data_IF_885625175671
#
_entry.id   IF_885625175671
#
_cell.length_a   1.000
_cell.length_b   1.000
_cell.length_c   1.000
_cell.angle_alpha   90.00
_cell.angle_beta   90.00
_cell.angle_gamma   90.00
#
_symmetry.space_group_name_H-M   'P 1'
#
loop_
_entity.id
_entity.type
_entity.pdbx_description
1 polymer ?
#
# COMPACT_ATOMS: atom_id res chain seq x y z
N UNK A 1 11.20 -0.54 14.83
CA UNK A 1 10.63 -1.68 15.49
C UNK A 1 9.69 -1.87 13.51
N UNK A 2 9.90 -2.93 13.44
CA UNK A 2 8.51 -3.62 12.44
C UNK A 2 7.72 -3.45 12.94
N UNK A 3 7.12 -2.80 12.08
CA UNK A 3 5.08 -2.86 12.81
C UNK A 3 4.48 -4.07 12.36
N UNK A 4 3.73 -4.72 13.24
CA UNK A 4 3.43 -5.86 13.46
C UNK A 4 1.82 -5.55 12.68
N UNK A 5 1.60 -6.07 11.68
CA UNK A 5 0.19 -5.40 11.02
C UNK A 5 0.51 -5.80 9.64
N UNK A 6 -1.00 -5.72 9.05
CA UNK A 6 -1.12 -5.25 7.41
C UNK A 6 -0.48 -4.27 7.29
N UNK A 7 0.48 -3.84 6.08
CA UNK A 7 0.44 -2.86 5.72
C UNK A 7 0.00 -2.19 4.70
N UNK A 8 0.07 -0.81 4.80
CA UNK A 8 -0.80 0.19 3.66
C UNK A 8 -0.24 1.20 3.03
N UNK A 9 -0.52 1.21 1.38
CA UNK A 9 0.42 2.12 1.15
C UNK A 9 -0.04 2.76 -0.36
N UNK A 10 0.47 3.55 -1.54
CA UNK A 10 -0.24 3.92 -2.07
C UNK A 10 0.32 3.10 -3.69
N UNK A 11 -0.45 2.77 -4.43
CA UNK A 11 -0.20 2.33 -5.82
C UNK A 11 -0.21 3.81 -6.72
N UNK A 12 1.15 4.30 -6.74
CA UNK A 12 0.63 5.76 -7.57
C UNK A 12 0.91 5.49 -8.94
N UNK A 13 -0.07 5.39 -9.89
CA UNK A 13 -0.25 5.37 -11.00
C UNK A 13 -0.51 6.85 -11.28
N UNK A 14 0.26 7.75 -11.50
CA UNK A 14 -0.06 9.36 -11.56
C UNK A 14 -0.96 9.76 -12.43
N UNK A 15 -2.00 9.56 -12.45
CA UNK A 15 -3.31 9.83 -13.14
C UNK A 15 -3.52 11.35 -12.98
N UNK A 16 -3.03 12.01 -14.32
CA UNK A 16 -3.21 13.70 -14.08
C UNK A 16 -4.07 13.84 -14.93
N UNK A 17 -5.59 15.07 -15.12
CA UNK A 17 -6.41 15.51 -16.33
C UNK A 17 -5.50 15.98 -17.29
N UNK A 18 -5.96 15.52 -18.38
CA UNK A 18 -5.28 15.97 -19.32
C UNK A 18 -6.02 18.09 -19.78
N UNK A 19 -4.39 18.42 -20.23
CA UNK A 19 -4.34 20.22 -20.14
C UNK A 19 -4.11 20.63 -18.42
N UNK A 20 -3.55 19.85 -17.23
CA UNK A 20 -3.40 20.37 -16.67
C UNK A 20 -1.32 20.80 -16.61
N UNK A 21 -1.02 21.41 -16.10
CA UNK A 21 0.17 21.86 -15.98
C UNK A 21 1.00 20.59 -15.45
N UNK A 22 2.08 19.46 -16.38
CA UNK A 22 2.58 18.86 -15.97
C UNK A 22 3.79 18.80 -14.86
N UNK A 23 4.20 20.16 -14.38
CA UNK A 23 5.30 19.81 -13.65
C UNK A 23 4.92 20.22 -12.42
N UNK A 24 3.55 20.61 -12.28
CA UNK A 24 2.96 20.97 -11.05
C UNK A 24 2.73 19.06 -10.63
N UNK A 25 1.62 18.52 -11.60
CA UNK A 25 1.09 17.60 -11.85
C UNK A 25 1.77 16.60 -10.91
N UNK A 26 3.08 16.25 -11.66
CA UNK A 26 4.35 15.72 -10.76
C UNK A 26 5.13 16.47 -9.32
N UNK A 27 4.70 17.46 -8.83
CA UNK A 27 5.13 17.92 -7.80
C UNK A 27 4.26 17.75 -6.82
N UNK A 28 2.75 17.36 -7.21
CA UNK A 28 1.61 17.22 -6.35
C UNK A 28 1.89 16.00 -5.94
N UNK A 29 2.64 14.95 -7.02
CA UNK A 29 2.48 13.38 -6.77
C UNK A 29 3.85 13.25 -5.62
N UNK A 30 4.31 13.90 -5.49
CA UNK A 30 5.92 14.21 -4.32
C UNK A 30 5.37 14.62 -3.11
N UNK A 31 4.48 15.21 -3.31
CA UNK A 31 3.99 16.01 -2.09
C UNK A 31 2.97 15.42 -1.12
N UNK A 32 2.01 13.93 -2.00
CA UNK A 32 1.07 13.05 -1.78
C UNK A 32 2.13 12.44 -0.94
N UNK A 33 3.48 11.92 -1.54
CA UNK A 33 4.58 10.90 -0.78
C UNK A 33 4.79 11.34 0.17
N UNK A 34 5.19 12.29 0.39
CA UNK A 34 5.89 13.25 1.43
C UNK A 34 4.09 13.02 2.99
N UNK A 35 3.03 13.18 2.19
CA UNK A 35 1.60 13.38 3.41
C UNK A 35 1.86 11.81 4.10
N UNK A 36 1.73 11.36 3.06
CA UNK A 36 1.89 9.92 3.16
C UNK A 36 2.87 9.12 4.25
N UNK A 37 3.95 9.13 4.33
CA UNK A 37 5.45 9.42 4.90
C UNK A 37 5.07 10.01 6.35
N UNK A 38 4.79 10.83 6.67
CA UNK A 38 4.12 11.90 7.96
C UNK A 38 3.08 10.89 8.49
N UNK A 39 2.22 10.59 7.50
CA UNK A 39 0.85 9.71 8.13
C UNK A 39 1.00 8.39 8.42
N UNK A 40 2.52 8.04 8.06
CA UNK A 40 2.86 6.54 8.54
C UNK A 40 2.22 5.73 7.71
N UNK A 41 2.03 5.49 6.63
CA UNK A 41 2.30 4.71 5.41
C UNK A 41 3.19 3.82 5.11
N UNK A 42 3.49 2.53 4.72
CA UNK A 42 4.44 2.09 4.96
C UNK A 42 4.80 1.50 3.39
N UNK A 43 4.37 1.73 2.17
CA UNK A 43 4.70 1.98 0.98
C UNK A 43 3.84 2.60 0.15
N UNK A 44 5.00 3.37 -1.14
CA UNK A 44 4.77 3.58 -1.81
C UNK A 44 5.46 3.19 -3.50
N UNK A 45 4.42 2.86 -4.06
CA UNK A 45 4.69 2.11 -5.59
C UNK A 45 4.15 3.18 -6.76
N UNK A 46 5.54 3.50 -7.44
CA UNK A 46 5.51 4.39 -8.52
C UNK A 46 5.66 3.74 -10.09
N UNK A 47 4.60 4.04 -10.75
CA UNK A 47 4.13 3.50 -12.21
C UNK A 47 5.12 4.14 -12.98
N UNK A 48 5.24 3.43 -13.92
CA UNK A 48 5.87 3.99 -15.34
C UNK A 48 4.93 3.78 -16.91
N UNK A 49 5.16 4.79 -17.80
CA UNK A 49 4.11 5.10 -18.89
C UNK A 49 5.13 5.92 -19.67
N UNK A 50 4.57 5.75 -20.48
CA UNK A 50 5.41 6.57 -21.49
C UNK A 50 4.64 6.96 -23.19
N UNK A 51 3.58 7.41 -22.84
CA UNK A 51 1.98 7.33 -23.65
C UNK A 51 0.80 7.87 -23.09
N UNK A 52 -0.08 7.47 -23.69
CA UNK A 52 -1.54 8.10 -23.61
C UNK A 52 -2.00 9.42 -22.55
N UNK A 53 -0.79 9.86 -21.88
CA UNK A 53 -0.71 10.92 -21.90
C UNK A 53 -1.37 11.22 -20.29
N UNK A 54 -1.81 10.72 -19.79
CA UNK A 54 -2.56 10.60 -18.84
C UNK A 54 -1.47 10.39 -17.16
N UNK A 55 -0.51 9.35 -17.63
CA UNK A 55 0.27 9.44 -16.05
C UNK A 55 1.72 9.66 -17.08
N UNK A 56 2.56 10.38 -16.33
CA UNK A 56 3.44 11.47 -16.58
C UNK A 56 4.88 11.37 -16.34
N UNK A 57 4.86 9.77 -15.71
CA UNK A 57 6.29 9.09 -14.90
C UNK A 57 6.99 8.24 -15.80
N UNK A 58 7.98 8.65 -16.83
CA UNK A 58 7.89 7.47 -17.44
C UNK A 58 9.23 6.91 -16.88
N UNK A 59 10.19 7.38 -15.84
CA UNK A 59 11.05 6.62 -15.00
C UNK A 59 11.14 6.29 -13.38
N UNK A 60 10.48 5.65 -13.23
CA UNK A 60 9.58 5.68 -11.95
C UNK A 60 11.56 5.90 -10.82
N UNK A 61 12.69 5.38 -11.14
CA UNK A 61 13.87 5.57 -10.46
C UNK A 61 14.36 7.24 -9.97
N UNK A 62 13.87 7.91 -10.92
CA UNK A 62 14.00 9.26 -10.98
C UNK A 62 12.68 9.73 -10.03
N UNK A 63 11.93 9.34 -10.00
CA UNK A 63 10.81 9.86 -9.04
C UNK A 63 11.55 9.17 -7.61
N UNK A 64 11.71 8.23 -7.48
CA UNK A 64 12.42 7.51 -6.21
C UNK A 64 13.07 8.32 -5.81
N UNK A 65 14.29 8.61 -6.33
CA UNK A 65 15.30 9.36 -5.70
C UNK A 65 15.20 10.72 -5.58
N UNK A 66 14.45 10.94 -5.77
CA UNK A 66 13.56 12.77 -5.58
C UNK A 66 12.49 12.54 -4.48
N UNK A 67 12.04 11.46 -3.89
CA UNK A 67 11.08 11.18 -2.90
C UNK A 67 11.81 11.01 -1.81
N UNK A 68 12.56 10.10 -2.12
CA UNK A 68 13.76 9.71 -1.12
C UNK A 68 14.18 10.71 -0.20
N UNK A 69 14.67 11.95 -0.70
CA UNK A 69 15.10 13.08 -0.30
C UNK A 69 14.58 14.17 0.70
N UNK A 70 12.98 13.47 0.37
CA UNK A 70 11.51 14.28 0.92
C UNK A 70 10.71 13.26 2.24
N UNK A 71 10.96 12.19 2.03
CA UNK A 71 10.95 11.19 3.38
C UNK A 71 11.58 10.54 3.80
N UNK A 72 11.22 9.72 4.77
CA UNK A 72 12.33 9.38 6.39
C UNK A 72 12.17 7.61 6.30
N UNK A 73 10.53 7.16 6.54
CA UNK A 73 10.38 6.46 6.77
C UNK A 73 9.72 5.24 5.57
N UNK A 74 8.77 5.67 4.58
CA UNK A 74 8.42 4.67 3.82
C UNK A 74 9.23 4.10 3.04
N UNK A 75 8.85 2.90 2.29
CA UNK A 75 9.74 2.20 1.77
C UNK A 75 8.81 3.04 0.31
N UNK A 76 9.73 2.51 -0.99
CA UNK A 76 9.49 3.19 -2.01
C UNK A 76 9.92 2.09 -3.34
N UNK A 77 9.04 2.28 -4.30
CA UNK A 77 9.28 1.03 -5.37
C UNK A 77 8.61 1.20 -6.15
N UNK A 78 9.11 0.85 -7.49
CA UNK A 78 8.35 1.25 -8.95
C UNK A 78 7.16 0.43 -8.77
N UNK A 79 6.22 0.53 -9.17
CA UNK A 79 5.28 0.04 -9.74
C UNK A 79 4.51 0.12 -11.00
N UNK A 80 4.99 -0.06 -11.64
CA UNK A 80 6.23 -1.21 -12.02
C UNK A 80 7.56 -1.04 -13.11
N UNK A 81 8.65 -1.35 -12.67
CA UNK A 81 9.03 -0.91 -13.72
C UNK A 81 8.68 -2.37 -14.86
N UNK A 82 8.82 -1.81 -16.64
CA UNK A 82 8.57 -2.42 -17.68
C UNK A 82 9.50 -3.17 -18.18
N UNK A 83 9.62 -4.38 -17.62
CA UNK A 83 11.05 -5.06 -17.74
C UNK A 83 11.51 -5.23 -19.01
N UNK A 84 10.67 -5.19 -20.02
CA UNK A 84 10.98 -5.73 -21.41
C UNK A 84 11.63 -4.45 -22.21
N UNK A 85 11.39 -3.33 -21.37
CA UNK A 85 11.63 -1.98 -22.16
C UNK A 85 13.16 -1.71 -21.96
N UNK A 86 13.84 -2.02 -20.92
CA UNK A 86 15.33 -2.07 -20.16
C UNK A 86 16.17 -3.29 -20.50
N UNK A 87 17.26 -2.81 -20.80
CA UNK A 87 18.08 -3.79 -20.53
C UNK A 87 18.43 -4.42 -18.89
N UNK A 88 18.32 -5.56 -18.54
CA UNK A 88 18.56 -6.05 -17.14
C UNK A 88 19.16 -5.83 -16.47
N UNK A 89 20.99 -5.74 -17.00
CA UNK A 89 21.81 -5.06 -16.11
C UNK A 89 22.21 -3.78 -15.82
N UNK A 90 20.93 -2.89 -16.73
CA UNK A 90 21.18 -1.51 -16.28
C UNK A 90 19.95 -1.52 -14.99
N UNK A 91 18.45 -2.02 -15.23
CA UNK A 91 18.25 -2.15 -14.03
C UNK A 91 18.51 -2.55 -13.04
N UNK A 92 19.06 -3.50 -12.71
CA UNK A 92 20.10 -4.26 -11.47
C UNK A 92 21.07 -3.25 -11.09
N UNK A 93 21.46 -2.68 -11.70
CA UNK A 93 22.54 -1.42 -11.42
C UNK A 93 22.02 -0.04 -10.76
N UNK A 94 20.76 0.31 -11.49
CA UNK A 94 20.23 1.57 -10.95
C UNK A 94 19.52 1.44 -9.36
N UNK A 95 18.93 -0.38 -9.34
CA UNK A 95 17.66 -0.60 -8.63
C UNK A 95 19.20 -0.30 -6.95
N UNK A 96 20.04 -1.07 -7.04
CA UNK A 96 21.12 -1.08 -6.26
C UNK A 96 22.07 0.23 -5.98
N UNK A 97 22.02 0.92 -6.80
CA UNK A 97 22.52 2.51 -6.87
C UNK A 97 21.57 2.89 -5.43
N UNK A 98 19.89 2.93 -5.82
CA UNK A 98 19.09 3.61 -5.02
C UNK A 98 19.21 2.71 -3.53
N UNK A 99 18.88 1.56 -4.02
CA UNK A 99 19.28 0.69 -2.03
C UNK A 99 20.27 1.54 -1.41
N UNK A 100 21.10 1.80 -1.72
CA UNK A 100 22.31 2.75 -1.11
C UNK A 100 21.74 4.28 -0.70
N UNK A 101 21.54 4.77 -1.88
CA UNK A 101 20.44 6.52 -1.90
C UNK A 101 20.11 6.61 -0.91
N UNK A 102 18.68 5.28 -0.76
CA UNK A 102 17.59 5.23 -0.16
C UNK A 102 17.73 4.57 1.78
N UNK A 103 19.19 4.00 1.59
CA UNK A 103 19.47 3.42 3.22
C UNK A 103 18.84 1.94 3.17
N UNK A 104 18.11 1.33 1.94
CA UNK A 104 17.59 0.56 2.26
C UNK A 104 15.97 0.14 2.16
N UNK A 105 15.73 1.69 1.62
CA UNK A 105 13.90 2.03 1.67
C UNK A 105 13.54 1.90 0.12
N UNK A 106 14.53 1.18 -0.77
CA UNK A 106 13.95 0.91 -2.09
C UNK A 106 13.60 -0.61 -2.25
N UNK A 107 12.26 -0.51 -3.39
CA UNK A 107 11.78 -2.03 -3.42
C UNK A 107 11.40 -1.96 -5.64
N UNK A 108 11.75 -3.20 -5.92
CA UNK A 108 11.72 -3.14 -7.48
C UNK A 108 10.39 -4.01 -7.66
N UNK A 109 9.35 -3.37 -8.00
CA UNK A 109 8.01 -3.94 -8.44
C UNK A 109 8.33 -4.10 -10.33
N UNK A 110 8.38 -5.20 -10.26
CA UNK A 110 8.17 -6.18 -11.86
C UNK A 110 7.17 -6.20 -12.98
N UNK A 111 7.29 -5.71 -14.05
CA UNK A 111 5.93 -6.21 -14.63
C UNK A 111 6.32 -6.28 -16.38
N UNK A 112 5.44 -6.62 -17.18
CA UNK A 112 5.47 -6.59 -18.45
C UNK A 112 5.27 -5.36 -19.60
N UNK A 113 4.95 -4.48 -19.29
CA UNK A 113 4.02 -3.71 -19.69
C UNK A 113 2.91 -3.49 -19.41
N UNK A 114 2.00 -2.79 -19.79
CA UNK A 114 0.59 -2.37 -19.53
C UNK A 114 -0.50 -1.71 -20.40
N UNK A 115 0.69 -0.69 -21.29
CA UNK A 115 -0.09 -0.14 -21.75
C UNK A 115 0.26 -0.68 -23.80
N UNK A 116 -0.54 -1.03 -24.63
CA UNK A 116 0.24 -1.38 -25.72
C UNK A 116 0.64 -0.26 -26.88
N UNK A 117 0.45 0.92 -26.64
CA UNK A 117 0.90 2.33 -26.81
C UNK A 117 2.46 2.36 -26.66
N UNK A 118 2.81 1.80 -25.48
CA UNK A 118 4.36 1.51 -24.92
C UNK A 118 4.86 1.56 -26.03
N UNK A 119 4.48 -0.38 -26.00
CA UNK A 119 5.17 -1.25 -26.60
C UNK A 119 5.07 -0.75 -27.96
N UNK A 120 4.28 -0.12 -28.99
CA UNK A 120 4.60 -0.27 -29.93
C UNK A 120 5.14 1.07 -30.17
N UNK A 121 5.39 2.16 -29.76
CA UNK A 121 6.19 2.97 -30.01
C UNK A 121 7.99 3.02 -29.46
N UNK A 122 8.23 2.05 -28.78
CA UNK A 122 9.24 0.88 -28.01
C UNK A 122 9.64 -0.11 -29.39
N UNK A 123 8.83 -0.38 -30.66
CA UNK A 123 9.13 -1.14 -31.42
C UNK A 123 8.89 -2.50 -30.89
N UNK A 124 8.46 -2.83 -30.08
CA UNK A 124 7.96 -4.12 -29.36
C UNK A 124 6.66 -4.74 -29.27
N UNK A 125 6.77 -5.84 -30.07
CA UNK A 125 5.51 -6.84 -30.04
C UNK A 125 5.00 -7.34 -29.03
N UNK A 126 3.50 -7.32 -28.54
CA UNK A 126 2.96 -7.47 -27.44
C UNK A 126 3.20 -8.88 -26.95
N UNK A 127 3.11 -9.79 -27.88
CA UNK A 127 3.02 -11.33 -27.87
C UNK A 127 4.46 -11.69 -27.27
N UNK A 128 6.03 -10.96 -26.86
CA UNK A 128 7.04 -11.20 -26.72
C UNK A 128 7.35 -10.44 -25.18
N UNK A 129 6.29 -9.69 -24.76
CA UNK A 129 6.56 -8.97 -23.59
C UNK A 129 6.54 -9.87 -22.59
N UNK A 130 6.01 -10.54 -21.85
CA UNK A 130 6.10 -11.75 -20.88
C UNK A 130 7.44 -12.45 -20.90
N UNK A 131 7.39 -13.10 -22.17
CA UNK A 131 8.95 -13.90 -22.41
C UNK A 131 9.86 -13.19 -22.01
N UNK A 132 10.43 -11.59 -22.70
CA UNK A 132 11.26 -11.11 -21.86
C UNK A 132 11.40 -10.53 -21.07
N UNK A 133 10.34 -10.15 -20.11
CA UNK A 133 9.78 -10.42 -18.29
C UNK A 133 10.95 -11.35 -18.12
N UNK A 134 10.41 -12.41 -18.33
CA UNK A 134 10.86 -13.67 -17.64
C UNK A 134 12.18 -13.70 -17.60
N UNK A 135 13.19 -13.44 -18.50
CA UNK A 135 13.72 -13.25 -19.43
C UNK A 135 15.32 -12.05 -18.44
N UNK A 136 14.12 -11.11 -18.27
CA UNK A 136 14.96 -9.83 -17.57
C UNK A 136 14.82 -10.14 -16.02
N UNK A 137 13.84 -10.74 -15.69
CA UNK A 137 13.61 -10.86 -14.14
C UNK A 137 14.67 -12.01 -13.79
N UNK A 138 15.23 -13.34 -14.31
CA UNK A 138 15.95 -14.75 -14.39
C UNK A 138 17.52 -13.64 -13.95
N UNK A 139 17.72 -13.22 -15.06
CA UNK A 139 19.00 -11.90 -15.29
C UNK A 139 19.40 -10.92 -13.86
N UNK A 140 18.02 -10.54 -13.64
CA UNK A 140 18.18 -9.40 -12.86
C UNK A 140 18.40 -10.40 -11.33
N UNK A 141 17.76 -11.36 -10.66
CA UNK A 141 17.65 -12.06 -9.74
C UNK A 141 19.37 -12.55 -9.69
N UNK A 142 20.03 -13.66 -10.62
CA UNK A 142 21.40 -13.73 -10.94
C UNK A 142 22.12 -12.75 -10.58
N UNK A 143 21.99 -11.69 -11.04
CA UNK A 143 22.90 -10.50 -11.22
C UNK A 143 23.20 -10.06 -9.91
N UNK A 144 21.75 -9.84 -8.82
CA UNK A 144 21.77 -9.06 -7.36
C UNK A 144 22.56 -10.32 -6.34
N UNK A 145 22.35 -11.36 -6.62
CA UNK A 145 23.18 -12.74 -5.84
C UNK A 145 24.67 -12.20 -5.52
N UNK A 146 25.03 -11.36 -6.77
CA UNK A 146 27.33 -10.80 -6.90
C UNK A 146 27.73 -12.45 -6.41
N UNK A 147 27.23 -13.60 -6.86
CA UNK A 147 28.42 -14.64 -6.88
C UNK A 147 28.84 -15.06 -7.62
N UNK A 148 28.36 -14.59 -8.67
CA UNK A 148 29.17 -15.39 -10.13
C UNK A 148 29.21 -13.88 -11.08
N UNK A 149 29.57 -14.26 -12.29
CA UNK A 149 29.60 -13.61 -13.31
C UNK A 149 28.17 -13.96 -14.24
N UNK A 150 27.46 -13.20 -15.05
CA UNK A 150 26.40 -13.27 -15.39
C UNK A 150 26.69 -13.51 -17.03
N UNK A 151 26.85 -14.28 -17.67
CA UNK A 151 26.73 -14.53 -19.82
C UNK A 151 25.65 -15.13 -19.95
N UNK A 152 24.86 -14.16 -20.76
CA UNK A 152 22.91 -14.93 -21.07
C UNK A 152 23.37 -13.94 -22.67
N UNK A 153 22.78 -14.28 -23.68
CA UNK A 153 22.53 -14.30 -24.60
C UNK A 153 21.18 -14.42 -25.56
N UNK A 154 20.07 -13.48 -25.50
CA UNK A 154 18.68 -13.34 -26.32
C UNK A 154 18.68 -13.08 -27.58
N UNK A 155 17.17 -12.85 -28.15
CA UNK A 155 17.04 -12.17 -29.08
C UNK A 155 17.30 -10.29 -28.90
N UNK A 156 17.18 -9.87 -27.94
CA UNK A 156 17.06 -8.79 -27.33
C UNK A 156 17.72 -8.59 -26.52
N UNK A 157 18.46 -9.21 -25.79
CA UNK A 157 19.44 -8.06 -25.02
C UNK A 157 21.06 -9.35 -25.02
N UNK A 158 22.07 -8.77 -24.85
CA UNK A 158 23.12 -10.13 -24.84
C UNK A 158 23.81 -9.41 -23.32
N UNK A 159 24.26 -10.43 -22.29
CA UNK A 159 25.29 -9.80 -21.00
C UNK A 159 26.33 -10.68 -21.43
N UNK A 160 27.88 -10.56 -21.05
CA UNK A 160 28.97 -11.05 -21.30
C UNK A 160 29.48 -11.03 -20.03
N UNK A 161 29.51 -11.84 -19.11
CA UNK A 161 30.60 -11.89 -17.79
C UNK A 161 29.98 -10.65 -16.95
N UNK A 162 28.83 -10.22 -17.07
CA UNK A 162 28.50 -9.35 -16.57
C UNK A 162 28.39 -9.49 -14.71
N UNK A 163 28.85 -8.33 -14.14
CA UNK A 163 28.88 -8.65 -12.67
C UNK A 163 28.60 -7.08 -12.31
N UNK A 164 27.27 -7.25 -11.29
CA UNK A 164 27.55 -6.10 -9.91
C UNK A 164 28.78 -5.44 -10.02
N UNK A 165 29.27 -3.95 -9.96
CA UNK A 165 30.56 -3.88 -9.15
C UNK A 165 30.23 -2.71 -7.42
N UNK A 166 28.79 -2.90 -7.41
CA UNK A 166 28.13 -2.17 -6.03
C UNK A 166 27.32 -3.48 -5.62
N UNK A 167 27.41 -4.33 -4.68
CA UNK A 167 26.00 -5.06 -4.43
C UNK A 167 25.24 -4.74 -3.37
N UNK A 168 24.34 -5.13 -3.17
CA UNK A 168 23.05 -4.68 -2.27
C UNK A 168 23.37 -3.74 -1.20
N UNK A 169 22.79 -2.96 -0.76
CA UNK A 169 22.86 -2.36 0.63
C UNK A 169 22.26 -3.40 1.42
N UNK A 170 20.79 -3.82 0.51
CA UNK A 170 19.94 -4.67 1.68
C UNK A 170 20.35 -6.15 1.90
N UNK A 171 20.26 -6.58 2.51
CA UNK A 171 20.53 -8.27 2.35
C UNK A 171 19.80 -9.03 2.97
N UNK A 172 19.26 -10.12 1.97
CA UNK A 172 20.25 -10.52 1.08
C UNK A 172 20.58 -9.59 -0.22
N UNK A 173 19.07 -8.94 -0.36
CA UNK A 173 18.81 -7.60 -1.91
C UNK A 173 17.65 -7.09 -0.84
N UNK A 174 17.09 -5.97 -1.84
CA UNK A 174 16.09 -5.16 -1.37
C UNK A 174 14.62 -6.00 -2.16
N UNK A 175 13.38 -5.77 -1.65
CA UNK A 175 12.14 -6.35 -1.93
C UNK A 175 12.04 -6.38 -3.48
N UNK A 176 11.66 -7.87 -3.93
CA UNK A 176 10.88 -7.46 -5.40
C UNK A 176 9.66 -7.85 -5.51
N UNK A 177 8.54 -7.28 -6.10
CA UNK A 177 7.58 -8.04 -6.35
C UNK A 177 7.38 -8.10 -7.32
N UNK A 178 6.10 -8.73 -8.46
CA UNK A 178 5.90 -9.36 -9.80
C UNK A 178 4.12 -8.85 -9.55
N UNK A 179 3.50 -7.50 -10.82
CA UNK A 179 2.20 -7.41 -10.89
C UNK A 179 1.37 -8.79 -11.73
N UNK A 180 0.25 -8.53 -11.08
CA UNK A 180 -0.18 -9.37 -11.39
C UNK A 180 -1.91 -8.77 -12.11
N UNK A 181 -2.32 -9.43 -12.60
CA UNK A 181 -3.31 -8.72 -13.45
C UNK A 181 -4.38 -9.96 -13.26
N UNK A 182 -5.77 -10.43 -14.23
CA UNK A 182 -6.49 -11.39 -14.68
C UNK A 182 -5.32 -12.80 -15.19
N UNK A 183 -4.59 -12.34 -15.55
CA UNK A 183 -4.14 -13.94 -16.23
C UNK A 183 -2.95 -14.37 -15.12
N UNK A 184 -2.54 -15.84 -15.13
CA UNK A 184 -1.93 -16.52 -14.13
C UNK A 184 -0.39 -16.22 -14.10
N UNK A 185 0.03 -14.89 -15.05
CA UNK A 185 1.45 -14.66 -15.61
C UNK A 185 2.23 -14.42 -14.40
N UNK A 186 2.02 -13.51 -13.82
CA UNK A 186 2.24 -13.05 -12.70
C UNK A 186 2.17 -13.74 -11.66
N UNK A 187 1.45 -14.75 -11.38
CA UNK A 187 1.79 -15.71 -10.10
C UNK A 187 2.23 -16.25 -10.47
N UNK A 188 3.02 -17.07 -11.60
CA UNK A 188 3.79 -18.09 -12.03
C UNK A 188 4.97 -16.93 -12.20
N UNK A 189 5.27 -16.24 -12.34
CA UNK A 189 6.65 -15.79 -12.58
C UNK A 189 6.89 -15.37 -11.02
N UNK A 190 6.18 -14.80 -10.16
CA UNK A 190 6.20 -14.73 -8.39
C UNK A 190 6.96 -15.93 -7.92
N UNK A 191 5.67 -16.83 -8.35
CA UNK A 191 6.17 -18.14 -7.64
C UNK A 191 7.36 -19.01 -8.05
N UNK A 192 7.81 -19.14 -9.43
CA UNK A 192 8.93 -19.44 -9.67
C UNK A 192 10.69 -18.86 -9.07
N UNK A 193 10.35 -17.84 -8.18
CA UNK A 193 11.78 -16.96 -7.85
C UNK A 193 10.90 -17.13 -6.16
N UNK A 194 10.01 -17.47 -5.79
CA UNK A 194 9.88 -16.91 -4.31
C UNK A 194 9.90 -15.24 -4.03
N UNK A 195 8.93 -14.68 -4.97
CA UNK A 195 8.82 -12.97 -4.61
C UNK A 195 7.35 -12.46 -4.83
N UNK A 196 7.20 -11.46 -3.83
CA UNK A 196 6.55 -10.61 -3.67
C UNK A 196 5.10 -10.64 -4.85
N UNK A 197 4.11 -10.27 -4.81
CA UNK A 197 3.04 -9.89 -5.56
C UNK A 197 2.26 -8.79 -5.21
N UNK A 198 2.01 -8.22 -6.18
CA UNK A 198 1.44 -6.97 -6.40
C UNK A 198 -0.23 -7.00 -7.54
N UNK A 199 -0.79 -7.44 -6.54
CA UNK A 199 -2.14 -8.02 -7.30
C UNK A 199 -2.93 -6.74 -7.80
N UNK A 200 -2.88 -6.31 -9.22
CA UNK A 200 -3.23 -5.25 -9.45
C UNK A 200 -5.26 -5.61 -9.90
N UNK A 201 -5.14 -6.69 -10.50
CA UNK A 201 -6.29 -7.35 -10.55
C UNK A 201 -7.86 -7.74 -9.63
N UNK A 202 -6.68 -7.44 -8.17
CA UNK A 202 -8.15 -7.62 -7.02
C UNK A 202 -9.10 -6.38 -7.72
N UNK A 203 -8.89 -5.44 -7.83
CA UNK A 203 -9.19 -4.00 -8.21
C UNK A 203 -10.49 -4.08 -9.20
N UNK A 204 -10.47 -5.00 -10.36
CA UNK A 204 -11.29 -5.27 -11.50
C UNK A 204 -12.04 -6.36 -11.16
N UNK A 205 -13.18 -6.03 -11.65
CA UNK A 205 -14.59 -7.38 -11.50
C UNK A 205 -13.99 -8.62 -11.77
N UNK A 206 -14.65 -9.22 -11.28
CA UNK A 206 -13.65 -10.91 -10.58
C UNK A 206 -12.64 -10.82 -9.98
N UNK A 207 -12.35 -9.74 -9.71
CA UNK A 207 -10.75 -10.02 -9.15
C UNK A 207 -10.53 -10.23 -7.47
N UNK A 208 -11.51 -10.21 -6.56
CA UNK A 208 -11.76 -10.17 -5.49
C UNK A 208 -11.94 -11.94 -5.55
N UNK A 209 -13.11 -12.53 -5.83
CA UNK A 209 -13.26 -13.71 -6.01
C UNK A 209 -12.03 -14.83 -6.99
N UNK A 210 -11.50 -14.04 -7.47
CA UNK A 210 -10.12 -14.60 -7.95
C UNK A 210 -8.78 -15.29 -7.00
N UNK A 211 -9.23 -14.32 -6.58
CA UNK A 211 -7.39 -13.84 -5.62
C UNK A 211 -7.22 -15.23 -4.79
N UNK A 212 -7.92 -16.42 -3.87
CA UNK A 212 -7.62 -17.41 -3.67
C UNK A 212 -6.74 -18.58 -4.45
N UNK A 213 -7.60 -18.63 -5.99
CA UNK A 213 -7.16 -19.55 -7.09
C UNK A 213 -5.71 -18.44 -7.47
N UNK A 214 -5.80 -17.65 -7.74
CA UNK A 214 -4.57 -16.48 -8.35
C UNK A 214 -3.32 -17.26 -6.89
N UNK A 215 -3.66 -17.10 -5.92
CA UNK A 215 -2.45 -17.19 -5.02
C UNK A 215 -1.97 -18.51 -5.03
N UNK A 216 -3.17 -19.44 -5.05
CA UNK A 216 -2.54 -20.67 -5.13
C UNK A 216 -1.75 -21.23 -6.47
N UNK A 217 -1.96 -20.64 -7.26
CA UNK A 217 -1.16 -20.61 -8.49
C UNK A 217 0.63 -20.21 -8.23
N UNK A 218 0.60 -19.15 -7.63
CA UNK A 218 2.02 -18.88 -6.93
C UNK A 218 2.43 -20.00 -6.48
N UNK A 219 2.02 -20.40 -5.23
CA UNK A 219 2.37 -21.53 -3.81
C UNK A 219 2.27 -22.95 -4.98
N UNK A 220 2.09 -23.06 -5.97
CA UNK A 220 2.13 -24.36 -6.56
C UNK A 220 3.63 -24.61 -7.81
N UNK A 221 3.96 -23.34 -8.17
CA UNK A 221 4.58 -22.75 -8.73
C UNK A 221 5.83 -22.82 -7.76
N UNK A 222 5.79 -22.54 -6.88
CA UNK A 222 7.10 -22.36 -6.02
C UNK A 222 7.38 -23.43 -5.18
N UNK A 223 6.38 -23.90 -5.15
CA UNK A 223 6.80 -25.73 -4.82
C UNK A 223 7.37 -26.27 -5.65
N UNK A 224 6.96 -26.05 -7.15
CA UNK A 224 8.06 -26.93 -8.64
C UNK A 224 9.25 -26.55 -8.59
N UNK A 225 9.62 -25.22 -8.09
CA UNK A 225 10.77 -24.83 -8.27
C UNK A 225 11.73 -24.41 -6.94
N UNK A 226 11.07 -24.98 -6.25
CA UNK A 226 12.34 -24.85 -4.60
C UNK A 226 12.39 -23.67 -3.77
N UNK A 227 11.05 -22.85 -4.36
CA UNK A 227 10.64 -21.89 -3.95
C UNK A 227 9.56 -22.36 -2.44
N UNK A 228 9.72 -20.56 -2.06
CA UNK A 228 8.35 -20.47 -1.19
C UNK A 228 7.61 -19.29 -1.11
N UNK A 229 6.47 -19.43 -1.39
CA UNK A 229 5.75 -17.64 -1.56
C UNK A 229 5.29 -17.24 0.11
N UNK A 230 5.21 -16.07 0.20
CA UNK A 230 4.93 -15.86 1.86
C UNK A 230 3.72 -14.85 1.29
N UNK A 231 2.77 -14.75 2.01
CA UNK A 231 1.37 -14.13 2.06
C UNK A 231 1.79 -12.41 2.65
N UNK A 232 2.88 -12.15 3.73
CA UNK A 232 3.39 -11.00 4.02
C UNK A 232 3.78 -9.98 2.93
N UNK A 233 4.14 -10.87 1.76
CA UNK A 233 4.68 -10.05 0.45
C UNK A 233 3.53 -9.79 -0.59
N UNK A 234 2.51 -9.95 -0.49
CA UNK A 234 1.26 -9.89 -1.38
C UNK A 234 0.77 -8.91 -1.07
N UNK A 235 0.59 -7.58 -2.15
CA UNK A 235 -0.45 -6.82 -2.03
C UNK A 235 -1.64 -6.64 -2.52
N UNK A 236 -2.74 -6.44 -2.80
CA UNK A 236 -3.71 -6.06 -2.97
C UNK A 236 -4.05 -4.29 -3.19
N UNK A 237 -3.94 -3.98 -4.67
CA UNK A 237 -4.13 -2.84 -5.30
C UNK A 237 -6.05 -2.69 -5.69
N UNK A 238 -6.42 -1.50 -5.33
CA UNK A 238 -7.60 -1.36 -4.53
C UNK A 238 -7.83 0.12 -5.01
N UNK A 239 -9.18 0.86 -5.54
CA UNK A 239 -9.14 2.13 -5.53
C UNK A 239 -9.82 2.49 -3.84
N UNK A 240 -9.50 3.87 -3.54
CA UNK A 240 -9.31 4.29 -2.15
C UNK A 240 -10.16 5.70 -2.14
N UNK A 241 -11.39 6.15 -1.52
CA UNK A 241 -11.54 7.18 -1.16
C UNK A 241 -12.40 6.90 0.32
N UNK A 242 -12.23 7.65 1.38
CA UNK A 242 -12.99 7.82 2.66
C UNK A 242 -13.39 9.29 3.00
N UNK A 243 -14.59 9.19 3.78
CA UNK A 243 -15.29 10.49 3.93
C UNK A 243 -15.65 9.96 5.64
N UNK A 244 -16.18 11.29 6.26
CA UNK A 244 -16.85 10.48 7.58
C UNK A 244 -18.03 9.77 7.93
N UNK A 245 -18.41 10.01 6.28
CA UNK A 245 -19.70 8.94 5.96
C UNK A 245 -19.72 8.28 5.08
N UNK A 246 -20.35 7.51 4.96
CA UNK A 246 -20.61 6.55 3.20
C UNK A 246 -21.05 7.44 2.08
N UNK A 247 -22.35 8.55 2.41
CA UNK A 247 -22.78 9.22 1.37
C UNK A 247 -21.88 10.24 0.98
N UNK A 248 -20.93 10.99 2.03
CA UNK A 248 -19.96 11.95 1.61
C UNK A 248 -18.77 11.27 0.85
N UNK A 249 -18.93 10.04 1.12
CA UNK A 249 -18.00 9.71 -0.01
C UNK A 249 -17.73 9.42 -1.15
N UNK A 250 -19.37 8.78 -1.21
CA UNK A 250 -19.41 8.93 -2.77
C UNK A 250 -20.38 9.95 -3.51
N UNK A 251 -20.20 10.62 -2.63
CA UNK A 251 -20.52 12.69 -3.41
C UNK A 251 -19.11 12.84 -3.65
N UNK A 252 -18.15 12.88 -3.06
CA UNK A 252 -16.80 13.36 -3.35
C UNK A 252 -16.48 12.74 -4.78
N UNK A 253 -16.40 11.57 -4.88
CA UNK A 253 -15.55 10.52 -6.05
C UNK A 253 -16.43 10.42 -7.46
N UNK A 254 -18.27 11.08 -7.41
CA UNK A 254 -18.77 10.23 -8.02
C UNK A 254 -18.89 11.17 -9.90
N UNK A 255 -18.04 12.87 -9.72
CA UNK A 255 -17.62 13.11 -10.91
C UNK A 255 -16.69 12.72 -11.42
N UNK A 256 -15.30 12.80 -10.67
CA UNK A 256 -14.03 12.48 -10.90
C UNK A 256 -14.04 11.04 -11.24
N UNK A 257 -14.61 10.19 -10.61
CA UNK A 257 -14.44 8.69 -10.71
C UNK A 257 -15.06 8.26 -12.61
N UNK A 258 -16.57 9.13 -12.63
CA UNK A 258 -16.92 8.62 -13.74
C UNK A 258 -15.86 9.79 -15.22
N UNK A 259 -15.44 10.99 -14.83
CA UNK A 259 -14.83 11.68 -16.00
C UNK A 259 -12.97 10.63 -16.05
N UNK A 260 -12.78 10.13 -14.99
CA UNK A 260 -11.93 8.71 -15.39
C UNK A 260 -11.60 7.71 -16.13
N UNK A 261 -13.22 7.07 -15.80
CA UNK A 261 -13.93 5.98 -16.44
C UNK A 261 -13.84 6.34 -18.22
N UNK A 262 -14.65 7.73 -18.04
CA UNK A 262 -15.16 7.52 -19.14
C UNK A 262 -13.92 7.89 -20.45
N UNK A 263 -13.33 9.47 -20.06
CA UNK A 263 -11.61 10.29 -20.62
C UNK A 263 -10.57 9.25 -20.80
N UNK A 264 -10.35 8.44 -19.54
CA UNK A 264 -9.02 7.58 -19.69
C UNK A 264 -9.34 6.14 -20.37
N UNK A 265 -10.41 5.36 -19.70
CA UNK A 265 -10.58 3.86 -19.87
C UNK A 265 -11.15 3.62 -21.13
N UNK A 266 -12.44 4.70 -21.54
CA UNK A 266 -13.29 4.45 -22.40
C UNK A 266 -12.58 5.00 -23.91
N UNK A 267 -12.81 6.51 -23.80
CA UNK A 267 -11.75 6.66 -25.14
C UNK A 267 -10.49 6.82 -25.36
N UNK A 268 -9.88 7.21 -24.33
CA UNK A 268 -8.13 6.54 -24.60
C UNK A 268 -7.70 5.19 -24.87
N UNK A 269 -8.17 4.63 -23.51
CA UNK A 269 -8.00 2.80 -23.94
C UNK A 269 -8.65 2.15 -24.47
N UNK A 270 -9.54 2.66 -25.31
CA UNK A 270 -11.02 1.86 -26.00
C UNK A 270 -11.45 0.72 -25.48
N UNK A 271 -11.88 0.36 -23.92
CA UNK A 271 -12.37 0.00 -22.71
C UNK A 271 -13.95 0.27 -23.26
N UNK A 272 -14.62 -0.90 -23.46
CA UNK A 272 -16.04 -0.96 -23.58
C UNK A 272 -16.73 -0.44 -22.15
N UNK A 273 -17.15 0.43 -22.49
CA UNK A 273 -18.42 1.01 -21.25
C UNK A 273 -18.64 0.15 -20.28
N UNK A 274 -19.03 0.87 -19.01
CA UNK A 274 -19.59 -0.22 -18.04
C UNK A 274 -21.05 0.08 -18.09
N UNK A 275 -22.10 -0.66 -17.60
CA UNK A 275 -23.67 -1.09 -17.70
C UNK A 275 -24.47 -0.12 -16.67
N UNK A 276 -23.08 0.11 -15.48
CA UNK A 276 -23.95 0.79 -14.34
C UNK A 276 -24.06 2.01 -14.28
N UNK A 277 -25.45 2.61 -13.26
CA UNK A 277 -25.80 3.38 -13.06
C UNK A 277 -24.70 4.13 -11.62
N UNK A 278 -24.04 3.40 -11.13
CA UNK A 278 -23.40 3.83 -9.81
C UNK A 278 -22.17 2.88 -9.56
N UNK A 279 -21.46 3.14 -10.48
CA UNK A 279 -20.15 1.84 -10.65
C UNK A 279 -19.55 2.14 -9.20
N UNK A 280 -19.51 3.21 -8.78
CA UNK A 280 -18.19 3.30 -7.46
C UNK A 280 -18.84 2.54 -6.10
N UNK A 281 -20.57 2.78 -6.26
CA UNK A 281 -21.56 1.87 -5.39
C UNK A 281 -21.17 0.37 -5.70
N UNK A 282 -21.51 -0.55 -6.63
CA UNK A 282 -21.54 -1.86 -6.96
C UNK A 282 -19.51 -1.88 -7.13
N UNK A 283 -18.60 -1.21 -7.56
CA UNK A 283 -17.29 -1.51 -6.41
C UNK A 283 -16.98 -1.67 -5.16
N UNK A 284 -17.87 -1.09 -4.42
CA UNK A 284 -17.49 -1.27 -3.13
C UNK A 284 -18.49 -2.62 -2.75
N UNK A 285 -19.67 -2.94 -3.04
CA UNK A 285 -20.01 -3.95 -2.96
C UNK A 285 -19.24 -5.15 -3.63
N UNK A 286 -19.16 -5.87 -4.91
CA UNK A 286 -18.16 -6.48 -5.09
C UNK A 286 -16.33 -6.38 -5.01
N UNK A 287 -16.47 -5.46 -3.53
CA UNK A 287 -14.80 -5.57 -3.20
C UNK A 287 -14.19 -4.83 -4.36
N UNK A 288 -13.75 -4.51 -5.20
CA UNK A 288 -12.92 -3.62 -6.31
C UNK A 288 -12.72 -2.27 -6.04
N UNK A 289 -13.21 -1.69 -4.60
CA UNK A 289 -12.27 -0.18 -4.13
C UNK A 289 -13.21 -0.42 -2.85
N UNK A 290 -12.79 0.78 -2.22
CA UNK A 290 -12.87 0.62 -0.81
C UNK A 290 -13.48 2.56 -0.79
N UNK A 291 -14.74 2.56 -0.87
CA UNK A 291 -15.26 4.14 -1.15
C UNK A 291 -16.31 4.33 0.46
N UNK A 292 -16.15 5.13 1.26
CA UNK A 292 -16.89 5.09 2.53
C UNK A 292 -16.86 5.85 3.62
N UNK A 293 -17.27 5.48 4.74
CA UNK A 293 -16.74 5.93 5.97
C UNK A 293 -15.21 4.97 6.28
N UNK A 294 -14.49 5.23 7.46
CA UNK A 294 -13.59 4.03 7.81
C UNK A 294 -14.11 3.01 8.35
N UNK A 295 -15.31 3.27 8.83
CA UNK A 295 -16.22 1.38 9.47
C UNK A 295 -16.12 0.80 8.09
N UNK A 296 -16.76 1.59 7.08
CA UNK A 296 -17.05 0.76 5.85
C UNK A 296 -15.95 -0.06 5.23
N UNK A 297 -14.50 1.22 5.16
CA UNK A 297 -13.16 0.79 4.66
C UNK A 297 -12.72 -0.71 5.97
N UNK A 298 -12.80 -0.86 6.81
CA UNK A 298 -12.34 -1.82 7.87
C UNK A 298 -13.08 -2.98 6.88
N UNK A 299 -14.81 -2.84 6.90
CA UNK A 299 -15.46 -4.14 6.73
C UNK A 299 -15.30 -4.50 5.17
N UNK A 300 -14.87 -3.59 4.39
CA UNK A 300 -14.09 -4.26 2.91
C UNK A 300 -13.42 -4.84 3.14
N UNK A 301 -11.75 -4.25 3.46
CA UNK A 301 -10.34 -4.60 3.50
C UNK A 301 -10.85 -6.22 4.19
N UNK A 302 -11.39 -6.64 5.39
CA UNK A 302 -12.09 -7.89 5.92
C UNK A 302 -12.54 -8.84 5.49
N UNK A 303 -13.32 -8.63 4.12
CA UNK A 303 -14.12 -9.11 3.45
C UNK A 303 -13.01 -9.44 2.05
N UNK A 304 -12.23 -8.51 1.89
CA UNK A 304 -11.27 -8.69 0.71
C UNK A 304 -9.99 -9.80 1.69
N UNK A 305 -9.33 -9.89 2.75
CA UNK A 305 -9.50 -10.59 3.19
C UNK A 305 -9.35 -12.24 3.24
N UNK A 306 -10.32 -12.06 4.03
CA UNK A 306 -11.70 -13.20 3.78
C UNK A 306 -11.06 -14.08 2.17
N UNK A 307 -11.84 -13.46 1.16
CA UNK A 307 -11.92 -13.98 0.03
C UNK A 307 -10.34 -14.09 -0.71
N UNK A 308 -9.54 -13.99 0.01
CA UNK A 308 -7.58 -14.40 -0.43
C UNK A 308 -7.82 -15.41 0.19
N UNK A 309 -8.58 -16.06 0.92
CA UNK A 309 -8.46 -18.00 1.65
C UNK A 309 -7.25 -18.16 2.13
N UNK A 310 -6.57 -16.52 3.18
CA UNK A 310 -5.88 -16.92 4.14
C UNK A 310 -5.38 -15.31 4.46
N UNK A 311 -5.67 -14.24 4.01
CA UNK A 311 -5.57 -13.09 4.47
C UNK A 311 -4.22 -12.62 3.25
N UNK A 312 -3.35 -11.49 3.30
CA UNK A 312 -2.48 -11.10 2.34
C UNK A 312 -1.84 -10.18 3.30
N UNK A 313 -0.50 -9.46 2.79
CA UNK A 313 0.12 -8.56 3.85
C UNK A 313 0.13 -6.93 3.95
N UNK A 314 -0.66 -6.56 2.63
CA UNK A 314 -0.86 -5.22 2.44
C UNK A 314 -1.77 -4.88 1.58
N UNK A 315 -2.67 -3.73 1.89
CA UNK A 315 -3.46 -3.04 0.71
C UNK A 315 -2.60 -1.80 0.42
N UNK A 316 -2.69 -1.81 -1.29
CA UNK A 316 -2.16 -0.27 -1.72
C UNK A 316 -3.13 0.34 -2.62
N UNK A 317 -3.28 1.47 -2.08
CA UNK A 317 -4.80 1.95 -3.20
C UNK A 317 -4.07 3.18 -3.99
N UNK A 318 -4.24 2.28 -5.18
CA UNK A 318 -4.52 3.36 -6.83
C UNK A 318 -4.78 4.98 -6.16
N UNK A 319 -3.72 5.61 -6.50
CA UNK A 319 -4.01 7.15 -7.00
C UNK A 319 -4.92 7.08 -7.80
N UNK A 320 -5.54 8.51 -7.59
CA UNK A 320 -6.74 8.75 -8.15
C UNK A 320 -7.08 9.98 -8.39
N UNK A 321 -7.51 10.88 -9.31
CA UNK A 321 -8.05 12.33 -8.79
C UNK A 321 -10.32 12.27 -9.03
N UNK A 322 -10.66 11.61 -8.42
CA UNK A 322 -11.64 11.34 -8.28
C UNK A 322 -12.23 12.23 -7.44
N UNK A 323 -11.63 13.33 -6.47
CA UNK A 323 -11.95 14.08 -5.39
C UNK A 323 -10.67 15.11 -5.63
N UNK A 324 -11.39 16.67 -4.57
CA UNK A 324 -10.34 17.51 -5.02
C UNK A 324 -9.02 16.88 -4.08
N UNK A 325 -8.16 17.84 -3.88
CA UNK A 325 -6.89 17.91 -3.45
C UNK A 325 -6.67 17.64 -2.17
N UNK A 326 -7.62 18.95 -1.25
CA UNK A 326 -7.76 18.83 -0.07
C UNK A 326 -8.87 17.51 0.69
N UNK A 327 -9.81 17.15 -0.12
CA UNK A 327 -10.46 15.88 0.64
C UNK A 327 -9.73 14.52 -0.32
N UNK A 328 -8.82 14.78 -1.02
CA UNK A 328 -8.01 13.22 -0.98
C UNK A 328 -7.44 12.97 -0.23
N UNK A 329 -6.36 14.71 0.41
CA UNK A 329 -5.45 14.54 1.43
C UNK A 329 -6.45 13.86 3.23
N UNK A 330 -7.34 14.61 3.25
CA UNK A 330 -8.47 14.03 4.43
C UNK A 330 -8.32 12.39 4.31
N UNK A 331 -9.14 11.82 2.69
CA UNK A 331 -9.17 10.76 2.60
C UNK A 331 -7.99 9.95 3.53
N UNK A 332 -7.05 10.24 3.23
CA UNK A 332 -5.77 9.19 3.63
C UNK A 332 -5.30 9.75 5.46
N UNK A 333 -5.50 11.43 5.38
CA UNK A 333 -5.73 11.30 6.93
C UNK A 333 -6.63 10.44 7.66
N UNK A 334 -8.00 10.27 7.73
CA UNK A 334 -9.00 9.83 7.73
C UNK A 334 -8.80 8.28 8.23
N UNK A 335 -8.03 7.47 6.98
CA UNK A 335 -7.90 5.97 7.10
C UNK A 335 -6.48 5.90 8.09
N UNK A 336 -5.48 6.78 7.71
CA UNK A 336 -4.40 6.25 8.86
C UNK A 336 -5.08 6.78 10.33
N UNK A 337 -5.93 7.30 10.59
CA UNK A 337 -6.09 7.44 12.30
C UNK A 337 -7.30 6.65 12.36
N UNK A 338 -8.08 6.13 11.63
CA UNK A 338 -9.29 5.35 12.24
C UNK A 338 -8.91 4.00 11.79
N UNK A 339 -8.21 3.78 10.31
CA UNK A 339 -8.28 2.13 9.92
C UNK A 339 -7.26 1.45 10.06
N UNK A 340 -6.13 2.68 9.90
CA UNK A 340 -5.01 1.70 9.95
C UNK A 340 -4.41 0.97 11.49
N UNK A 341 -4.58 1.77 12.30
CA UNK A 341 -4.62 1.14 13.88
C UNK A 341 -5.50 0.01 14.16
N UNK A 342 -6.40 -0.01 13.36
CA UNK A 342 -7.44 -1.44 13.56
C UNK A 342 -7.03 -2.54 13.30
N UNK A 343 -6.10 -2.40 11.87
CA UNK A 343 -5.46 -3.81 11.63
C UNK A 343 -3.96 -4.03 11.65
N UNK A 344 -3.37 -2.95 12.83
CA UNK A 344 -2.36 -3.00 12.61
C UNK A 344 -1.96 -2.93 14.49
N UNK A 345 -2.91 -2.87 15.02
CA UNK A 345 -3.09 -3.71 16.72
C UNK A 345 -2.53 -2.56 17.62
N UNK A 346 -2.36 -0.58 17.13
CA UNK A 346 -1.63 -0.08 17.56
C UNK A 346 -2.23 0.85 18.53
N UNK A 347 -3.86 0.50 18.74
CA UNK A 347 -4.88 1.08 19.64
C UNK A 347 -5.30 0.02 20.78
N UNK A 348 -4.89 -1.28 20.23
CA UNK A 348 -5.31 -2.49 21.27
C UNK A 348 -4.54 -2.36 22.83
N UNK A 349 -3.36 -1.29 22.98
CA UNK A 349 -2.75 -1.67 24.19
C UNK A 349 -3.58 -0.10 24.91
N UNK A 350 -4.26 1.02 24.69
CA UNK A 350 -4.72 1.54 24.73
C UNK A 350 -6.35 1.28 25.26
N UNK A 351 -7.02 1.32 24.14
CA UNK A 351 -8.36 0.43 24.80
C UNK A 351 -8.12 -0.65 25.69
N UNK A 352 -7.22 -1.17 25.78
CA UNK A 352 -7.30 -2.44 27.04
C UNK A 352 -6.66 -1.77 28.67
N UNK A 353 -5.84 -0.87 28.31
CA UNK A 353 -5.68 -0.12 29.54
C UNK A 353 -6.74 1.35 30.22
N UNK A 354 -7.88 1.73 29.10
CA UNK A 354 -8.85 2.20 29.73
C UNK A 354 -9.93 1.23 30.41
N UNK A 355 -10.20 -0.20 29.57
CA UNK A 355 -10.95 -0.96 29.71
C UNK A 355 -10.75 -1.59 31.50
N UNK A 356 -9.34 -1.96 31.64
CA UNK A 356 -8.96 -2.39 33.28
C UNK A 356 -9.44 -0.87 33.54
N UNK A 357 -9.29 0.20 33.93
CA UNK A 357 -9.41 1.35 34.41
C UNK A 357 -10.78 1.27 34.93
N UNK A 358 -11.46 1.40 33.96
CA UNK A 358 -12.93 1.26 34.09
C UNK A 358 -13.60 0.20 35.09
N UNK A 359 -13.11 -1.33 35.31
CA UNK A 359 -13.06 -2.10 35.63
C UNK A 359 -12.72 -2.47 37.06
N UNK A 360 -11.55 -1.83 37.20
CA UNK A 360 -10.62 -1.70 38.44
C UNK A 360 -11.46 -0.25 39.15
N UNK A 361 -11.79 0.61 38.54
CA UNK A 361 -12.44 1.68 39.09
C UNK A 361 -12.81 1.96 40.56
N UNK A 362 -13.29 1.32 41.41
CA UNK A 362 -13.73 1.64 42.42
C UNK A 362 -12.29 1.21 43.70
N UNK A 363 -12.10 0.10 43.03
CA UNK A 363 -10.47 0.09 43.74
C UNK A 363 -9.36 0.87 43.57
N UNK A 364 -9.38 1.66 42.67
CA UNK A 364 -8.02 2.69 42.19
C UNK A 364 -8.39 3.71 42.56
N UNK A 365 -9.91 4.36 42.32
CA UNK A 365 -10.52 5.74 43.08
C UNK A 365 -10.45 5.86 44.52
N UNK A 366 -11.01 4.75 45.31
CA UNK A 366 -10.93 4.58 46.99
C UNK A 366 -9.20 5.14 47.12
N UNK A 367 -8.35 4.26 46.59
CA UNK A 367 -6.59 4.68 47.24
C UNK A 367 -6.71 6.22 47.62
N UNK A 368 -7.09 7.01 46.11
CA UNK A 368 -6.91 8.03 45.82
C UNK A 368 -7.92 9.13 46.83
N UNK A 369 -8.85 8.96 47.16
CA UNK A 369 -9.79 9.89 47.83
C UNK A 369 -9.12 9.51 49.49
N UNK A 370 -8.61 8.27 49.99
CA UNK A 370 -8.03 7.39 51.46
C UNK A 370 -6.68 8.78 51.24
N UNK A 371 -5.57 9.09 50.14
CA UNK A 371 -4.71 9.87 50.11
C UNK A 371 -4.77 11.47 50.25
N UNK A 372 -6.15 11.32 49.32
CA UNK A 372 -6.31 13.12 49.36
C UNK A 372 -6.92 13.82 50.95
N UNK A 373 -7.28 12.52 51.55
CA UNK A 373 -7.93 12.72 52.69
C UNK A 373 -7.00 13.15 53.78
N UNK A 374 -5.69 12.15 53.82
CA UNK A 374 -4.28 11.57 54.51
C UNK A 374 -3.61 13.75 54.16
N UNK A 375 -3.64 14.33 53.23
CA UNK A 375 -3.10 14.96 52.73
C UNK A 375 -3.67 16.30 53.67
N UNK A 376 -4.76 16.66 53.42
CA UNK A 376 -5.39 17.42 54.46
C UNK A 376 -5.49 17.25 55.84
N UNK A 377 -5.94 15.98 56.36
CA UNK A 377 -5.53 15.74 57.60
C UNK A 377 -4.35 15.91 58.39
N UNK A 378 -3.41 15.59 57.53
CA UNK A 378 -1.69 15.57 58.10
C UNK A 378 -1.27 17.41 58.08
N UNK A 379 -2.01 18.31 57.42
CA UNK A 379 -2.02 19.57 57.48
C UNK A 379 -2.74 20.31 58.58
N UNK A 380 -3.36 19.79 59.34
CA UNK A 380 -4.10 20.05 60.03
C UNK A 380 -6.03 20.77 59.68
N UNK A 381 -5.98 20.29 58.02
CA UNK A 381 -7.06 21.08 57.83
C UNK A 381 -8.33 19.80 57.38
N UNK A 382 -9.52 20.27 57.08
CA UNK A 382 -10.61 19.42 57.14
C UNK A 382 -10.66 19.15 55.18
N UNK A 383 -10.77 18.72 54.70
CA UNK A 383 -11.18 18.40 53.40
C UNK A 383 -12.61 19.33 53.01
N UNK A 384 -12.41 20.28 51.89
CA UNK A 384 -13.50 21.14 51.67
C UNK A 384 -14.45 20.53 51.01
N UNK A 385 -16.15 21.23 51.16
CA UNK A 385 -16.83 19.83 50.90
C UNK A 385 -16.96 20.05 49.33
N UNK A 386 -16.72 20.57 48.76
CA UNK A 386 -16.60 21.22 47.00
C UNK A 386 -15.56 20.21 46.59
N UNK A 387 -14.86 19.30 47.26
CA UNK A 387 -13.89 18.32 46.83
C UNK A 387 -14.45 16.94 47.78
N UNK A 388 -15.37 16.69 47.95
CA UNK A 388 -16.25 15.58 48.34
C UNK A 388 -16.69 15.00 47.36
N UNK A 389 -17.15 15.50 46.16
CA UNK A 389 -17.94 15.09 45.19
C UNK A 389 -17.19 15.44 44.09
N UNK A 390 -16.04 15.59 43.60
CA UNK A 390 -15.36 15.96 42.38
C UNK A 390 -14.66 14.26 41.88
N UNK A 391 -14.42 13.29 42.67
CA UNK A 391 -14.16 12.17 42.54
C UNK A 391 -15.81 11.04 41.93
N UNK A 392 -15.68 10.82 40.72
CA UNK A 392 -16.42 9.79 40.51
C UNK A 392 -16.38 8.56 41.31
N UNK A 393 -17.14 7.75 41.95
CA UNK A 393 -16.72 6.80 42.82
C UNK A 393 -16.66 7.16 44.26
N UNK A 394 -16.83 8.61 44.62
CA UNK A 394 -17.38 8.41 46.35
C UNK A 394 -18.43 8.45 46.29
N UNK A 395 -19.75 8.35 45.55
CA UNK A 395 -21.45 8.18 46.51
C UNK A 395 -21.32 6.72 46.47
N UNK A 396 -20.34 5.77 46.61
CA UNK A 396 -20.46 4.15 46.49
C UNK A 396 -19.50 3.93 47.52
N UNK A 397 -19.17 4.69 48.07
CA UNK A 397 -18.15 4.28 49.52
C UNK A 397 -18.73 4.25 50.63
N UNK A 398 -19.20 3.56 51.20
CA UNK A 398 -20.11 2.92 52.15
C UNK A 398 -18.60 3.74 53.11
N UNK A 399 -19.23 4.64 54.33
CA UNK A 399 -18.29 4.43 55.69
C UNK A 399 -18.09 3.53 55.72
N UNK A 400 -16.73 3.27 56.44
CA UNK A 400 -16.41 2.03 57.06
C UNK A 400 -17.22 2.27 58.69
N UNK A 401 -17.66 1.21 58.75
CA UNK A 401 -18.19 1.08 59.87
C UNK A 401 -16.91 1.57 61.47
N UNK A 402 -17.24 2.06 62.29
CA UNK A 402 -16.39 1.94 63.24
C UNK A 402 -16.52 0.97 64.27
N UNK A 403 -15.23 0.59 63.96
CA UNK A 403 -15.32 -0.21 65.03
C UNK A 403 -13.91 0.21 66.58
#
# INVERSE_FOLDING_TARGET
>A
MARRGMKFGIFLAPFHRLGENPTLAMARDLELIEWLDWLGYDEAWIGEHHSAGWEVIASPELAIAQAAERTRNIMLGSGVTSLPYHHPFLVAQRFVQLDHMTRGRVMLGCGPGALPSDAYMLGIEPVHLRRRMEESLDAIIRLLRCDERVTMSTDWFEMREAKLHLAPYSDPRFHIAVASTITPFGMVAAGRHGLGVLSIGAGLPGGPEAMASQWKIAEDTAAQHGATMNRKDWRIVVGMHIAEDDEKALRQVKAGERHETTSYFEETLGRVPGTSDDPVRDGVKALTTVVGSPETAIRVIERLSAASGGGFGGVLFRAHEWATREQTMKSYELFARYVMPYFQGAAAPLIESAAWVRENRRRVMSNNVEAVRRAFTDTGRSVPDEMKYRTVGAQDVEPAADD
#
